data_IF_229451188990
#
_entry.id   IF_229451188990
#
_cell.length_a   1.000
_cell.length_b   1.000
_cell.length_c   1.000
_cell.angle_alpha   90.00
_cell.angle_beta   90.00
_cell.angle_gamma   90.00
#
_symmetry.space_group_name_H-M   'P 1'
#
loop_
_entity.id
_entity.type
_entity.pdbx_description
1 polymer ?
#
# COMPACT_ATOMS: atom_id res chain seq x y z
N UNK A 1 -12.59 -17.14 5.87
CA UNK A 1 -12.76 -15.89 5.29
C UNK A 1 -12.87 -15.56 3.95
N UNK A 2 -14.14 -15.07 3.43
CA UNK A 2 -14.26 -14.27 2.37
C UNK A 2 -13.07 -13.20 1.95
N UNK A 3 -13.12 -13.90 0.67
CA UNK A 3 -11.86 -13.06 0.00
C UNK A 3 -12.55 -12.54 -1.38
N UNK A 4 -12.67 -11.67 -1.91
CA UNK A 4 -13.35 -11.24 -2.91
C UNK A 4 -12.77 -11.81 -4.50
N UNK A 5 -11.50 -12.14 -4.25
CA UNK A 5 -10.40 -12.00 -5.33
C UNK A 5 -10.27 -13.96 -5.57
N UNK A 6 -11.02 -14.47 -4.88
CA UNK A 6 -11.18 -16.02 -4.72
C UNK A 6 -12.46 -16.20 -5.49
N UNK A 7 -13.27 -15.45 -5.84
CA UNK A 7 -14.94 -15.92 -5.69
C UNK A 7 -15.31 -15.28 -6.96
N UNK A 8 -14.56 -13.95 -7.48
CA UNK A 8 -14.97 -12.77 -8.53
C UNK A 8 -14.14 -13.32 -9.78
N UNK A 9 -14.36 -13.73 -10.41
CA UNK A 9 -13.32 -13.37 -12.22
C UNK A 9 -12.77 -12.26 -12.36
N UNK A 10 -11.40 -12.13 -12.90
CA UNK A 10 -10.30 -10.97 -12.88
C UNK A 10 -11.40 -10.14 -13.91
N UNK A 11 -11.82 -10.19 -14.95
CA UNK A 11 -12.62 -9.08 -15.25
C UNK A 11 -13.69 -8.51 -14.28
N UNK A 12 -14.68 -9.33 -13.54
CA UNK A 12 -15.40 -8.25 -12.40
C UNK A 12 -14.98 -7.98 -11.34
N UNK A 13 -13.78 -8.43 -10.81
CA UNK A 13 -12.81 -7.66 -10.23
C UNK A 13 -11.86 -6.70 -10.84
N UNK A 14 -11.41 -6.49 -11.84
CA UNK A 14 -11.01 -5.15 -12.25
C UNK A 14 -11.94 -4.22 -12.51
N UNK A 15 -13.26 -4.27 -12.96
CA UNK A 15 -14.18 -3.45 -13.27
C UNK A 15 -14.81 -2.99 -12.13
N UNK A 16 -15.16 -3.57 -10.97
CA UNK A 16 -15.57 -3.16 -10.12
C UNK A 16 -14.34 -2.32 -9.00
N UNK A 17 -12.84 -2.39 -9.24
CA UNK A 17 -11.95 -1.47 -8.99
C UNK A 17 -11.93 0.14 -9.88
N UNK A 18 -12.04 -0.39 -11.07
CA UNK A 18 -11.46 0.77 -12.46
C UNK A 18 -12.54 1.69 -12.75
N UNK A 19 -14.42 1.48 -11.78
CA UNK A 19 -14.91 2.40 -12.21
C UNK A 19 -15.07 3.68 -12.63
N UNK A 20 -15.98 4.35 -12.88
CA UNK A 20 -15.94 5.83 -13.54
C UNK A 20 -15.97 6.66 -12.27
N UNK A 21 -16.79 6.57 -10.97
CA UNK A 21 -16.56 6.78 -9.40
C UNK A 21 -15.28 6.85 -9.57
N UNK A 22 -14.47 6.04 -9.01
CA UNK A 22 -13.53 5.90 -8.79
C UNK A 22 -12.80 6.68 -9.38
N UNK A 23 -12.50 6.77 -10.73
CA UNK A 23 -11.96 7.66 -11.92
C UNK A 23 -11.88 8.88 -11.48
N UNK A 24 -13.30 9.56 -10.81
CA UNK A 24 -13.50 10.82 -10.75
C UNK A 24 -13.17 10.98 -9.50
N UNK A 25 -12.79 10.59 -8.25
CA UNK A 25 -12.62 10.82 -7.07
C UNK A 25 -10.74 10.90 -7.13
N UNK A 26 -9.96 10.28 -8.29
CA UNK A 26 -8.75 10.31 -8.13
C UNK A 26 -8.52 11.68 -8.48
N UNK A 27 -9.33 12.21 -9.69
CA UNK A 27 -9.17 13.16 -10.56
C UNK A 27 -9.63 14.55 -10.02
N UNK A 28 -10.32 14.40 -8.80
CA UNK A 28 -10.82 15.64 -7.68
C UNK A 28 -9.60 15.79 -6.77
N UNK A 29 -9.17 14.44 -6.07
CA UNK A 29 -8.03 14.57 -5.14
C UNK A 29 -6.75 15.09 -5.90
N UNK A 30 -6.66 14.70 -7.27
CA UNK A 30 -5.67 14.97 -8.02
C UNK A 30 -5.40 17.39 -7.81
N UNK A 31 -6.60 16.80 -8.84
CA UNK A 31 -7.04 18.46 -8.70
C UNK A 31 -6.72 19.43 -7.66
N UNK A 32 -7.21 19.14 -5.99
CA UNK A 32 -6.96 19.76 -4.72
C UNK A 32 -5.68 19.46 -4.52
N UNK A 33 -4.96 19.08 -5.14
CA UNK A 33 -3.27 18.66 -5.04
C UNK A 33 -2.59 18.55 -5.82
N UNK A 34 -2.22 19.57 -6.94
CA UNK A 34 -1.89 19.16 -8.16
C UNK A 34 -0.33 19.67 -7.62
N UNK A 35 0.09 20.68 -7.38
CA UNK A 35 1.05 21.25 -7.08
C UNK A 35 2.01 20.22 -6.46
N UNK A 36 1.43 19.95 -5.20
CA UNK A 36 1.98 18.76 -4.25
C UNK A 36 2.57 17.79 -5.10
N UNK A 37 1.58 17.09 -5.78
CA UNK A 37 1.90 15.71 -6.68
C UNK A 37 2.44 15.59 -7.71
N UNK A 38 2.69 17.07 -8.45
CA UNK A 38 3.76 17.08 -9.56
C UNK A 38 5.00 17.37 -9.01
N UNK A 39 5.02 18.07 -7.61
CA UNK A 39 6.41 18.49 -7.43
C UNK A 39 6.68 17.02 -6.84
N UNK A 40 6.12 15.95 -6.50
CA UNK A 40 6.51 14.66 -5.51
C UNK A 40 6.97 13.95 -6.94
N UNK A 41 6.11 13.69 -8.02
CA UNK A 41 6.28 13.25 -9.38
C UNK A 41 7.79 13.71 -9.56
N UNK A 42 8.17 14.81 -9.82
CA UNK A 42 8.91 15.34 -10.86
C UNK A 42 10.79 15.02 -9.56
N UNK A 43 10.10 14.60 -8.12
CA UNK A 43 11.39 14.80 -6.94
C UNK A 43 11.51 13.31 -7.22
N UNK A 44 10.78 12.02 -7.07
CA UNK A 44 10.99 10.80 -6.76
C UNK A 44 10.59 10.08 -8.34
N UNK A 45 10.70 10.95 -9.22
CA UNK A 45 10.06 9.97 -10.85
C UNK A 45 9.78 8.52 -10.35
N UNK A 46 8.20 8.86 -9.56
CA UNK A 46 7.16 7.94 -9.83
C UNK A 46 5.96 8.80 -10.58
N UNK A 47 5.55 8.19 -11.66
CA UNK A 47 3.77 8.84 -12.15
C UNK A 47 2.67 9.08 -11.12
N UNK A 48 2.32 10.02 -11.49
CA UNK A 48 1.20 10.59 -10.37
C UNK A 48 -0.30 9.49 -10.34
N UNK A 49 -0.07 9.05 -11.64
CA UNK A 49 -1.40 8.57 -11.96
C UNK A 49 -1.15 6.82 -11.20
N UNK A 50 0.24 6.07 -10.76
CA UNK A 50 0.34 5.14 -10.40
C UNK A 50 0.38 5.62 -8.73
N UNK A 51 0.94 6.34 -8.30
CA UNK A 51 0.15 6.90 -6.59
C UNK A 51 -1.73 7.05 -6.70
N UNK A 52 -1.84 7.55 -6.90
CA UNK A 52 -3.16 7.65 -7.31
C UNK A 52 -3.96 6.95 -7.02
N UNK A 53 -3.86 5.97 -8.00
CA UNK A 53 -4.20 4.44 -8.10
C UNK A 53 -4.01 3.60 -6.96
N UNK A 54 -2.39 3.35 -6.41
CA UNK A 54 -2.62 2.85 -5.49
C UNK A 54 -3.04 3.61 -4.02
N UNK A 55 -3.31 4.60 -3.68
CA UNK A 55 -4.56 5.39 -2.76
C UNK A 55 -5.77 4.64 -3.08
N UNK A 56 -6.38 4.76 -4.50
CA UNK A 56 -7.60 4.33 -4.52
C UNK A 56 -7.90 3.47 -4.21
N UNK A 57 -6.82 2.22 -4.38
CA UNK A 57 -7.08 1.09 -4.25
C UNK A 57 -6.92 0.60 -2.40
N UNK A 58 -6.03 0.96 -2.00
CA UNK A 58 -5.46 0.39 -0.56
C UNK A 58 -6.55 1.16 0.70
N UNK A 59 -7.02 2.75 -0.10
CA UNK A 59 -7.82 3.39 1.35
C UNK A 59 -9.06 4.20 0.48
N UNK A 60 -9.64 3.66 -1.04
CA UNK A 60 -10.48 4.57 -1.51
C UNK A 60 -10.40 6.25 -1.55
N UNK A 61 -9.12 6.28 -1.74
CA UNK A 61 -8.48 7.56 -1.79
C UNK A 61 -8.30 8.28 -0.40
N UNK A 62 -8.14 7.51 0.90
CA UNK A 62 -8.36 7.93 2.17
C UNK A 62 -9.22 7.84 2.50
N UNK A 63 -10.50 7.35 2.30
CA UNK A 63 -11.76 7.00 2.77
C UNK A 63 -12.12 6.16 3.86
N UNK A 64 -11.39 4.94 3.44
CA UNK A 64 -10.92 3.70 4.66
C UNK A 64 -9.64 3.68 5.19
N UNK A 65 -9.19 4.43 5.67
CA UNK A 65 -7.66 4.15 6.60
C UNK A 65 -8.20 2.91 7.59
N UNK A 66 -9.07 2.04 8.17
CA UNK A 66 -9.20 1.62 9.18
C UNK A 66 -9.23 2.70 10.61
N UNK A 67 -9.78 1.94 11.15
CA UNK A 67 -10.16 2.09 13.01
C UNK A 67 -9.74 1.32 13.99
N UNK A 68 -9.25 0.07 13.68
CA UNK A 68 -8.42 -0.43 14.64
C UNK A 68 -6.89 -0.46 15.54
N UNK A 69 -7.10 0.01 16.52
CA UNK A 69 -6.14 0.25 17.17
C UNK A 69 -4.36 -0.86 17.01
N UNK A 70 -3.60 0.02 15.97
CA UNK A 70 -2.45 -0.96 15.61
C UNK A 70 -1.59 -1.65 16.62
N UNK A 71 -1.38 -0.74 17.61
CA UNK A 71 -0.44 -1.48 18.69
C UNK A 71 -1.08 -3.26 18.98
N UNK A 72 -2.21 -3.04 19.52
CA UNK A 72 -3.14 -3.68 19.89
C UNK A 72 -3.38 -5.01 18.89
N UNK A 73 -3.60 -4.69 17.61
CA UNK A 73 -3.75 -5.46 16.51
C UNK A 73 -2.61 -6.34 16.41
N UNK A 74 -1.48 -5.70 16.32
CA UNK A 74 0.13 -6.15 16.53
C UNK A 74 0.32 -7.01 17.27
N UNK A 75 -0.04 -6.23 18.32
CA UNK A 75 0.23 -7.41 20.23
C UNK A 75 -0.45 -8.62 19.81
N UNK A 76 -1.69 -8.49 19.23
CA UNK A 76 -2.54 -9.64 19.00
C UNK A 76 -2.18 -11.30 18.41
N UNK A 77 -1.84 -10.20 17.01
CA UNK A 77 -1.29 -11.09 16.10
C UNK A 77 0.28 -11.83 16.05
N UNK A 78 0.89 -10.82 16.63
CA UNK A 78 2.06 -11.82 17.24
C UNK A 78 1.96 -13.02 18.11
N UNK A 79 1.19 -13.05 18.77
CA UNK A 79 0.83 -14.32 19.15
C UNK A 79 -0.31 -15.72 18.17
N UNK A 80 -0.60 -15.43 17.24
CA UNK A 80 -0.50 -16.18 16.01
C UNK A 80 0.22 -17.12 15.60
N UNK A 81 0.61 -18.04 16.11
CA UNK A 81 1.28 -19.02 15.33
C UNK A 81 2.59 -19.39 14.30
N UNK A 82 1.04 -18.86 13.13
CA UNK A 82 1.70 -19.15 11.77
C UNK A 82 2.35 -17.72 11.23
N UNK A 83 2.43 -16.41 11.75
CA UNK A 83 3.05 -15.10 11.70
C UNK A 83 3.52 -14.65 12.59
N UNK A 84 3.66 -14.93 13.66
CA UNK A 84 4.75 -14.86 14.99
C UNK A 84 5.92 -13.96 14.99
N UNK A 85 6.40 -14.50 14.31
CA UNK A 85 7.69 -14.07 13.93
C UNK A 85 7.81 -12.43 13.07
N UNK A 86 6.93 -12.45 11.87
CA UNK A 86 6.49 -11.23 11.72
C UNK A 86 6.10 -10.30 12.35
N UNK A 87 4.54 -10.68 12.81
CA UNK A 87 4.59 -9.34 13.44
C UNK A 87 4.96 -9.27 14.70
N UNK A 88 5.63 -10.03 15.57
CA UNK A 88 6.71 -9.31 16.65
C UNK A 88 7.98 -8.86 15.79
N UNK A 89 8.28 -8.70 15.27
CA UNK A 89 9.29 -8.23 13.96
C UNK A 89 8.51 -6.59 14.16
N UNK A 90 7.05 -6.51 13.23
CA UNK A 90 6.40 -5.08 13.15
C UNK A 90 6.20 -4.59 14.60
N UNK A 91 5.76 -5.11 15.50
CA UNK A 91 5.60 -4.60 16.44
C UNK A 91 6.51 -3.65 17.37
N UNK A 92 7.64 -4.40 17.48
CA UNK A 92 8.93 -3.81 18.05
C UNK A 92 9.11 -2.84 17.39
N UNK A 93 9.39 -2.77 15.55
CA UNK A 93 9.83 -1.14 14.67
C UNK A 93 8.52 -0.38 15.07
N UNK A 94 7.31 -0.97 15.60
CA UNK A 94 6.10 0.13 15.62
C UNK A 94 6.38 1.06 17.35
N UNK A 95 7.22 -0.12 18.38
CA UNK A 95 7.59 0.55 19.64
C UNK A 95 8.75 1.57 19.23
N UNK A 96 9.67 1.33 18.35
CA UNK A 96 10.87 1.91 18.34
C UNK A 96 10.85 3.18 17.68
N UNK A 97 9.39 3.39 16.29
CA UNK A 97 8.95 4.62 16.09
C UNK A 97 8.30 5.31 16.72
N UNK A 98 7.63 4.82 17.63
CA UNK A 98 6.93 5.83 18.78
C UNK A 98 8.15 5.99 19.65
N UNK A 99 8.96 5.23 20.28
CA UNK A 99 9.64 5.98 21.72
C UNK A 99 10.64 6.73 20.84
N UNK A 100 11.18 6.84 19.38
CA UNK A 100 12.28 7.76 19.09
C UNK A 100 11.22 9.37 18.24
N UNK A 101 9.83 9.16 18.97
CA UNK A 101 8.88 10.18 18.51
C UNK A 101 8.56 10.69 16.69
N UNK A 102 8.79 9.96 16.06
CA UNK A 102 8.58 9.81 14.35
C UNK A 102 6.94 10.09 14.24
N UNK A 103 6.39 9.01 14.73
CA UNK A 103 5.04 8.65 15.02
C UNK A 103 4.44 9.51 16.26
N UNK A 104 3.16 9.65 16.38
CA UNK A 104 2.29 9.79 17.41
C UNK A 104 1.27 8.74 17.40
N UNK A 105 1.13 7.88 18.63
CA UNK A 105 1.12 7.04 19.26
C UNK A 105 -0.47 7.31 18.84
N UNK A 106 -1.22 8.06 19.30
CA UNK A 106 -2.62 9.06 19.57
C UNK A 106 -3.23 8.93 18.24
N UNK A 107 -2.40 8.75 17.04
CA UNK A 107 -2.72 8.47 15.64
C UNK A 107 -2.60 7.32 15.02
N UNK A 108 -2.04 6.26 15.62
CA UNK A 108 -1.96 4.85 15.43
C UNK A 108 -3.62 3.87 15.41
N UNK A 109 -4.09 4.35 14.32
CA UNK A 109 -5.18 3.94 14.28
C UNK A 109 -5.48 3.12 12.73
N UNK A 110 -5.69 1.85 11.98
CA UNK A 110 -5.35 1.55 10.65
C UNK A 110 -6.13 0.50 10.68
N UNK A 111 -5.37 -0.54 10.07
CA UNK A 111 -5.98 -1.97 9.78
C UNK A 111 -6.27 -3.19 10.68
N UNK A 112 -6.35 -3.97 11.00
CA UNK A 112 -6.69 -4.96 11.80
C UNK A 112 -5.22 -5.90 11.82
N UNK A 113 -4.59 -6.09 10.50
CA UNK A 113 -3.74 -6.08 10.36
C UNK A 113 -2.35 -5.15 10.74
N UNK A 114 -2.49 -4.69 10.76
CA UNK A 114 -1.39 -3.44 11.35
C UNK A 114 -0.99 -2.26 10.78
N UNK A 115 -1.32 -2.67 8.98
CA UNK A 115 -0.95 -1.63 8.41
C UNK A 115 -1.70 0.22 8.44
N UNK A 116 -1.22 1.02 8.09
CA UNK A 116 -1.71 2.41 8.79
C UNK A 116 -1.66 3.60 7.88
N UNK A 117 -2.01 4.20 7.48
CA UNK A 117 -2.23 5.69 6.66
C UNK A 117 -2.63 5.32 5.15
N UNK A 118 -2.63 6.71 4.43
CA UNK A 118 -3.11 6.15 3.26
C UNK A 118 -2.91 5.26 2.34
N UNK A 119 -1.86 4.79 2.18
CA UNK A 119 -1.14 3.91 1.64
C UNK A 119 -0.68 2.32 2.28
N UNK A 120 -1.47 2.11 3.35
CA UNK A 120 -1.68 0.76 3.85
C UNK A 120 -0.07 0.66 4.78
N UNK A 121 1.10 1.41 4.90
CA UNK A 121 2.56 1.28 5.37
C UNK A 121 2.35 0.45 6.49
N UNK A 122 3.00 -0.62 6.35
CA UNK A 122 3.52 -1.58 7.79
C UNK A 122 4.77 -0.99 8.88
N UNK A 123 4.52 -1.06 9.59
CA UNK A 123 5.89 -0.35 10.50
C UNK A 123 7.40 -0.38 10.13
N UNK A 124 7.38 -1.60 9.74
CA UNK A 124 8.90 -1.77 9.00
C UNK A 124 8.86 -0.97 7.70
N UNK A 125 7.91 -0.96 6.64
CA UNK A 125 7.55 0.19 5.82
C UNK A 125 8.27 1.67 5.91
N UNK A 126 7.23 2.26 7.41
CA UNK A 126 7.24 3.45 7.95
C UNK A 126 9.04 3.44 8.09
N UNK A 127 9.43 2.49 8.74
CA UNK A 127 10.62 2.85 9.57
C UNK A 127 11.65 3.40 7.99
N UNK A 128 11.60 2.13 7.22
CA UNK A 128 12.45 2.45 5.77
C UNK A 128 12.77 3.32 4.99
N UNK A 129 11.48 3.80 4.60
CA UNK A 129 11.00 4.47 3.54
C UNK A 129 9.98 5.70 4.04
N UNK A 130 9.21 6.28 4.93
CA UNK A 130 8.28 7.19 5.25
C UNK A 130 9.14 8.52 5.89
N UNK A 131 8.74 9.44 5.27
CA UNK A 131 9.14 10.52 4.96
C UNK A 131 8.26 12.10 5.68
N UNK A 132 8.98 12.50 7.09
CA UNK A 132 8.39 13.83 7.11
C UNK A 132 8.87 14.73 6.22
N UNK A 133 7.94 15.05 5.15
CA UNK A 133 7.98 15.52 4.11
C UNK A 133 7.86 16.92 4.23
N UNK A 134 6.97 17.62 5.43
CA UNK A 134 6.60 18.88 5.35
C UNK A 134 7.76 19.63 6.65
N UNK A 135 8.70 18.86 7.47
CA UNK A 135 9.57 19.42 8.02
C UNK A 135 9.13 19.75 9.36
N UNK A 136 7.67 18.62 10.06
CA UNK A 136 7.19 18.97 11.18
C UNK A 136 7.71 18.12 12.44
N UNK A 137 9.01 17.58 12.41
CA UNK A 137 9.65 16.42 12.58
C UNK A 137 8.20 15.36 13.85
N UNK A 138 7.43 14.73 12.44
CA UNK A 138 6.31 13.91 12.54
C UNK A 138 6.03 13.10 11.45
N UNK A 139 5.67 11.92 11.30
CA UNK A 139 6.07 11.10 10.04
C UNK A 139 3.98 10.81 10.22
N UNK A 140 3.17 12.16 9.43
CA UNK A 140 1.66 11.74 9.15
C UNK A 140 1.10 11.07 7.76
N UNK A 141 1.61 9.53 7.94
CA UNK A 141 0.76 8.98 6.43
C UNK A 141 -0.82 9.37 6.59
N UNK A 142 -1.27 9.92 6.88
CA UNK A 142 -3.02 10.81 7.41
C UNK A 142 -2.84 11.88 6.51
N UNK A 143 -1.59 12.29 6.60
CA UNK A 143 -1.77 13.91 5.48
C UNK A 143 -1.15 13.36 4.19
N UNK A 144 -2.07 14.45 3.27
CA UNK A 144 -1.44 13.88 1.83
C UNK A 144 0.08 14.13 1.60
N UNK A 145 0.62 15.33 1.76
CA UNK A 145 2.07 15.77 2.20
C UNK A 145 3.07 14.68 2.61
N UNK A 146 3.15 14.18 3.99
CA UNK A 146 3.84 12.84 3.77
C UNK A 146 3.30 11.54 3.22
N UNK A 147 1.81 11.44 2.93
CA UNK A 147 1.53 10.08 2.40
C UNK A 147 2.24 10.02 0.93
N UNK A 148 1.64 11.22 0.45
CA UNK A 148 2.52 10.95 -1.30
C UNK A 148 4.24 11.00 -1.11
N UNK A 149 4.76 11.87 -0.57
CA UNK A 149 6.10 11.49 -0.85
C UNK A 149 6.62 10.20 0.04
N UNK A 150 6.34 9.56 0.86
CA UNK A 150 6.43 8.12 1.41
C UNK A 150 6.43 7.04 0.28
N UNK A 151 4.62 7.54 -0.15
CA UNK A 151 4.01 6.61 -1.05
C UNK A 151 5.69 6.50 -2.27
N UNK A 152 6.08 7.70 -2.72
CA UNK A 152 6.82 7.88 -3.93
C UNK A 152 8.54 7.48 -3.78
N UNK A 153 8.46 7.92 -2.26
CA UNK A 153 10.24 7.04 -1.81
C UNK A 153 10.24 6.32 -1.73
N UNK A 154 9.08 5.23 -1.10
CA UNK A 154 9.28 3.79 -1.17
C UNK A 154 9.21 2.97 -2.78
N UNK A 155 8.11 3.35 -3.49
CA UNK A 155 8.15 2.67 -4.74
C UNK A 155 9.57 3.36 -5.61
N UNK A 156 10.31 3.74 -5.39
CA UNK A 156 11.73 4.52 -6.59
C UNK A 156 12.68 3.74 -5.90
N UNK A 157 12.99 3.92 -4.30
CA UNK A 157 13.71 2.98 -3.47
C UNK A 157 13.53 1.28 -3.77
N UNK A 158 12.47 0.67 -3.88
CA UNK A 158 11.74 -0.47 -4.33
C UNK A 158 12.48 -1.38 -5.95
N UNK A 159 12.75 0.21 -6.58
CA UNK A 159 13.31 -0.09 -8.03
C UNK A 159 12.09 0.15 -9.16
N UNK A 160 11.06 0.91 -8.80
CA UNK A 160 10.21 1.51 -9.49
C UNK A 160 11.07 2.18 -10.94
N UNK A 161 10.56 2.06 -12.27
CA UNK A 161 11.19 2.83 -13.09
C UNK A 161 10.40 3.60 -13.87
N UNK A 162 10.30 4.96 -13.87
CA UNK A 162 9.21 6.06 -14.81
C UNK A 162 9.02 5.89 -16.37
N UNK A 163 8.35 6.18 -16.60
CA UNK A 163 7.94 5.37 -18.54
C UNK A 163 8.23 4.02 -18.29
N UNK A 164 8.38 3.03 -17.73
CA UNK A 164 8.42 1.43 -17.92
C UNK A 164 6.49 1.41 -17.71
N UNK A 165 6.10 0.47 -18.76
CA UNK A 165 5.05 -0.23 -18.58
C UNK A 165 4.84 -1.31 -17.13
N UNK A 166 3.73 -1.24 -16.59
CA UNK A 166 3.60 -1.81 -15.66
C UNK A 166 3.28 -3.34 -15.75
N UNK A 167 2.87 -3.58 -17.06
CA UNK A 167 2.68 -4.83 -18.03
C UNK A 167 2.85 -4.88 -19.73
N UNK A 168 3.34 -5.80 -20.37
CA UNK A 168 3.54 -5.86 -21.38
C UNK A 168 1.90 -6.66 -21.96
N UNK A 169 1.50 -6.25 -23.36
CA UNK A 169 0.42 -6.95 -24.08
C UNK A 169 1.13 -8.23 -24.83
N UNK A 170 1.39 -9.43 -24.52
CA UNK A 170 2.30 -10.67 -25.26
C UNK A 170 0.69 -11.68 -25.81
N UNK A 171 1.55 -12.04 -26.85
CA UNK A 171 0.81 -12.74 -28.05
C UNK A 171 1.18 -14.15 -27.67
N UNK A 172 0.55 -15.14 -27.64
CA UNK A 172 0.59 -16.29 -27.51
C UNK A 172 0.61 -17.62 -28.49
N UNK A 173 2.23 -17.38 -29.32
CA UNK A 173 2.18 -18.98 -30.45
C UNK A 173 1.65 -20.04 -30.71
N UNK A 174 1.56 -20.56 -28.80
CA UNK A 174 0.85 -21.63 -28.65
C UNK A 174 -0.09 -21.49 -27.35
N UNK A 175 -0.69 -22.64 -27.26
CA UNK A 175 -1.52 -22.77 -26.44
C UNK A 175 -0.90 -23.31 -24.90
N UNK A 176 -0.86 -22.61 -23.55
CA UNK A 176 -0.56 -22.60 -22.24
C UNK A 176 -1.31 -24.43 -21.66
N UNK A 177 -0.27 -25.18 -21.93
CA UNK A 177 -0.93 -26.35 -20.77
C UNK A 177 -1.52 -26.15 -19.43
N UNK A 178 -3.06 -26.34 -19.27
CA UNK A 178 -3.88 -26.31 -18.27
C UNK A 178 -3.02 -25.83 -17.11
N UNK A 179 -1.52 -27.52 -16.91
CA UNK A 179 -0.92 -27.20 -15.75
C UNK A 179 -0.37 -26.06 -15.15
N UNK A 180 -0.66 -25.10 -16.40
CA UNK A 180 0.46 -23.56 -15.74
C UNK A 180 -0.81 -22.69 -15.73
N UNK A 181 -1.96 -22.64 -16.10
CA UNK A 181 -3.10 -21.71 -15.54
C UNK A 181 -3.58 -22.37 -14.18
N UNK A 182 -2.99 -23.20 -13.10
CA UNK A 182 -3.40 -22.74 -11.80
C UNK A 182 -2.98 -21.32 -10.98
N UNK A 183 -4.07 -20.61 -10.65
CA UNK A 183 -3.57 -19.81 -9.48
C UNK A 183 -2.79 -19.39 -8.80
N UNK A 184 -2.51 -20.58 -7.81
CA UNK A 184 -1.23 -20.82 -7.07
C UNK A 184 -0.30 -20.65 -8.08
N UNK A 185 0.33 -20.80 -8.75
CA UNK A 185 1.48 -20.37 -9.42
C UNK A 185 1.22 -18.95 -10.06
N UNK A 186 0.33 -18.46 -10.28
CA UNK A 186 0.36 -16.61 -10.24
C UNK A 186 0.64 -16.11 -9.12
N UNK A 187 0.78 -16.76 -7.94
CA UNK A 187 0.66 -16.04 -6.40
C UNK A 187 2.35 -15.86 -5.82
N UNK A 188 3.54 -16.25 -7.02
CA UNK A 188 4.80 -16.16 -7.03
C UNK A 188 5.47 -14.52 -6.06
N UNK A 189 4.29 -13.80 -5.97
CA UNK A 189 4.64 -12.49 -5.44
C UNK A 189 3.26 -11.76 -4.37
N UNK A 190 3.07 -12.04 -4.18
CA UNK A 190 2.00 -11.47 -2.89
C UNK A 190 2.65 -11.84 -1.38
N UNK A 191 3.37 -11.16 -0.97
CA UNK A 191 3.98 -11.44 0.41
C UNK A 191 2.63 -11.67 1.44
N UNK A 192 1.45 -11.20 1.68
CA UNK A 192 0.76 -12.24 2.46
C UNK A 192 0.50 -13.25 2.24
N UNK A 193 1.01 -14.48 1.37
CA UNK A 193 1.16 -15.85 0.71
C UNK A 193 2.24 -16.38 0.62
N UNK A 194 3.58 -15.65 0.60
CA UNK A 194 4.91 -16.10 0.82
C UNK A 194 5.66 -16.53 2.39
N UNK A 195 4.28 -16.42 3.23
CA UNK A 195 3.99 -16.94 4.72
C UNK A 195 3.30 -18.11 4.94
N UNK A 196 3.46 -19.78 4.24
CA UNK A 196 2.99 -20.59 4.12
C UNK A 196 3.88 -21.82 4.81
#
# INVERSE_FOLDING_TARGET
RYQPEFYEDTKTYVTKRTSSKKLTQGLNLYSQNQKLINQIENEFKVEKELMLALMGIETNFGTYVGKMDILSSLATLSFDKRRSKFFTDELITLLQLIESGKVDYKSLYGSWAGAFGFFQFMPSTIDNYALDYNGNDKINLKNNIDAFASAANYLSKIGWKKERPCFYKIELNKKIPSKYLNTCLLYTSDAADDVR
#
